data_IF_838841009561
#
_entry.id   IF_838841009561
#
_cell.length_a   1.000
_cell.length_b   1.000
_cell.length_c   1.000
_cell.angle_alpha   90.00
_cell.angle_beta   90.00
_cell.angle_gamma   90.00
#
_symmetry.space_group_name_H-M   'P 1'
#
loop_
_entity.id
_entity.type
_entity.pdbx_description
1 polymer ?
#
# COMPACT_ATOMS: atom_id res chain seq x y z
N UNK A 1 33.35 1.01 39.42
CA UNK A 1 33.21 0.02 37.87
C UNK A 1 31.51 0.07 37.92
N UNK A 2 31.03 0.75 36.96
CA UNK A 2 30.26 0.55 35.71
C UNK A 2 28.52 0.63 36.24
N UNK A 3 27.50 1.89 35.75
CA UNK A 3 26.41 2.45 35.68
C UNK A 3 25.74 0.95 34.85
N UNK A 4 24.47 0.65 35.11
CA UNK A 4 23.28 -0.19 35.03
C UNK A 4 22.72 0.85 33.17
N UNK A 5 22.90 0.20 32.24
CA UNK A 5 22.11 1.20 31.24
C UNK A 5 21.25 0.44 30.61
N UNK A 6 19.87 1.13 30.38
CA UNK A 6 18.26 0.98 30.20
C UNK A 6 18.78 0.21 28.84
N UNK A 7 18.00 -1.33 28.72
CA UNK A 7 17.47 -2.11 27.47
C UNK A 7 16.14 -1.68 26.74
N UNK A 8 16.42 -1.05 25.75
CA UNK A 8 15.65 -0.88 24.80
C UNK A 8 14.51 -2.09 24.05
N UNK A 9 13.83 -2.44 24.15
CA UNK A 9 13.22 -3.51 23.44
C UNK A 9 12.77 -3.19 22.27
N UNK A 10 13.37 -3.72 20.84
CA UNK A 10 12.74 -3.43 19.71
C UNK A 10 12.04 -4.80 19.25
N UNK A 11 10.83 -4.42 19.02
CA UNK A 11 10.10 -5.43 18.20
C UNK A 11 10.23 -5.57 17.00
N UNK A 12 10.24 -6.84 16.20
CA UNK A 12 10.33 -7.17 14.72
C UNK A 12 8.98 -7.78 14.69
N UNK A 13 7.72 -7.55 14.20
CA UNK A 13 6.62 -8.32 13.11
C UNK A 13 7.28 -9.00 12.07
N UNK A 14 7.76 -10.49 12.16
CA UNK A 14 7.63 -11.11 10.89
C UNK A 14 6.75 -11.65 10.78
N UNK A 15 5.95 -11.41 9.64
CA UNK A 15 4.70 -12.19 9.09
C UNK A 15 5.05 -13.22 8.61
N UNK A 16 4.74 -14.33 9.20
CA UNK A 16 5.00 -15.76 8.68
C UNK A 16 4.02 -16.31 8.19
N UNK A 17 4.18 -16.51 6.86
CA UNK A 17 3.03 -16.73 6.02
C UNK A 17 3.01 -19.06 6.26
N UNK A 18 2.31 -19.18 6.66
CA UNK A 18 1.43 -20.54 7.04
C UNK A 18 1.40 -21.04 5.62
N UNK A 19 2.64 -21.42 5.12
CA UNK A 19 2.72 -22.79 3.70
C UNK A 19 1.52 -23.95 4.29
N UNK A 20 0.36 -23.74 3.42
CA UNK A 20 -0.73 -24.82 3.83
C UNK A 20 -0.43 -25.60 3.29
N UNK A 21 0.02 -26.76 3.57
CA UNK A 21 0.19 -28.36 2.15
C UNK A 21 -1.28 -28.86 2.25
N UNK A 22 -2.06 -28.69 1.69
CA UNK A 22 -3.50 -29.02 1.91
C UNK A 22 -3.38 -30.35 0.69
N UNK A 23 -4.13 -31.42 1.74
CA UNK A 23 -4.23 -32.82 0.76
C UNK A 23 -5.44 -32.81 -0.10
N UNK A 24 -5.35 -34.03 -0.76
CA UNK A 24 -6.44 -34.77 -1.87
C UNK A 24 -7.92 -34.42 -1.25
N UNK A 25 -8.40 -33.77 -0.14
CA UNK A 25 -9.46 -33.42 0.03
C UNK A 25 -9.78 -32.08 1.21
N UNK A 26 -8.98 -31.17 0.63
CA UNK A 26 -9.23 -29.74 0.97
C UNK A 26 -10.32 -29.01 0.81
N UNK A 27 -10.41 -29.37 -0.16
CA UNK A 27 -12.42 -28.68 -0.71
C UNK A 27 -13.21 -29.22 0.12
N UNK A 28 -13.18 -30.32 0.55
CA UNK A 28 -14.72 -31.11 0.96
C UNK A 28 -15.16 -30.36 2.53
N UNK A 29 -14.15 -30.49 3.26
CA UNK A 29 -14.27 -29.00 4.54
C UNK A 29 -14.00 -27.82 4.49
N UNK A 30 -14.14 -27.40 3.58
CA UNK A 30 -14.76 -25.68 3.87
C UNK A 30 -13.49 -25.32 3.90
N UNK A 31 -12.15 -25.16 3.96
CA UNK A 31 -11.34 -24.55 3.93
C UNK A 31 -10.01 -23.63 4.01
N UNK A 32 -11.32 -22.51 3.24
CA UNK A 32 -9.80 -21.04 3.17
C UNK A 32 -11.04 -20.24 2.63
N UNK A 33 -11.86 -19.06 3.35
CA UNK A 33 -12.08 -18.09 3.36
C UNK A 33 -10.41 -17.23 3.31
N UNK A 34 -10.37 -16.71 2.82
CA UNK A 34 -9.22 -15.80 2.89
C UNK A 34 -9.29 -14.42 3.94
N UNK A 35 -9.53 -14.90 5.00
CA UNK A 35 -10.13 -13.76 5.73
C UNK A 35 -8.77 -12.32 5.27
N UNK A 36 -9.33 -11.61 4.60
CA UNK A 36 -8.58 -10.03 4.92
C UNK A 36 -8.21 -9.82 6.37
N UNK A 37 -7.07 -9.37 6.25
CA UNK A 37 -6.51 -8.34 7.76
C UNK A 37 -7.53 -7.71 8.13
N UNK A 38 -7.39 -7.42 9.47
CA UNK A 38 -8.35 -6.29 9.92
C UNK A 38 -7.71 -4.98 9.88
N UNK A 39 -8.04 -4.28 9.01
CA UNK A 39 -8.48 -2.71 8.54
C UNK A 39 -6.84 -2.01 9.27
N UNK A 40 -6.69 -2.01 10.27
CA UNK A 40 -5.14 -1.70 10.95
C UNK A 40 -3.79 -2.67 10.54
N UNK A 41 -3.70 -3.79 9.46
CA UNK A 41 -3.03 -4.56 9.21
C UNK A 41 -2.52 -4.37 7.61
N UNK A 42 -1.91 -4.03 7.50
CA UNK A 42 -1.51 -4.04 6.00
C UNK A 42 -1.54 -5.01 5.20
N UNK A 43 -2.25 -5.59 3.72
CA UNK A 43 -2.88 -6.33 2.95
C UNK A 43 -1.14 -6.91 2.45
N UNK A 44 -1.19 -8.23 2.56
CA UNK A 44 -0.26 -8.98 2.12
C UNK A 44 -0.32 -8.97 0.45
N UNK A 45 1.20 -8.84 -0.08
CA UNK A 45 0.94 -8.68 -1.59
C UNK A 45 0.73 -7.53 -2.01
N UNK A 46 0.82 -6.73 -1.82
CA UNK A 46 0.26 -5.12 -2.08
C UNK A 46 1.68 -4.25 -2.76
N UNK A 47 2.02 -4.59 -3.82
CA UNK A 47 3.37 -3.17 -4.70
C UNK A 47 2.29 -1.72 -4.72
N UNK A 48 2.80 -1.02 -3.46
CA UNK A 48 2.32 0.31 -3.39
C UNK A 48 3.79 1.10 -4.28
N UNK A 49 3.00 2.06 -4.86
CA UNK A 49 4.03 2.95 -5.99
C UNK A 49 5.02 3.57 -5.09
N UNK A 50 5.97 4.26 -5.91
CA UNK A 50 6.92 5.15 -5.14
C UNK A 50 6.04 6.50 -4.13
N UNK A 51 6.24 7.37 -3.40
CA UNK A 51 5.47 8.07 -3.16
C UNK A 51 6.42 9.51 -3.53
N UNK A 52 5.20 10.70 -3.97
CA UNK A 52 5.97 11.28 -4.60
C UNK A 52 6.70 12.33 -3.69
N UNK A 53 7.59 13.05 -4.34
CA UNK A 53 8.82 13.95 -3.77
C UNK A 53 7.89 15.02 -2.90
N UNK A 54 9.05 15.47 -1.66
CA UNK A 54 8.27 16.63 -0.75
C UNK A 54 7.89 17.48 -1.35
N UNK A 55 8.12 18.69 -2.42
CA UNK A 55 7.90 19.23 -3.24
C UNK A 55 6.90 18.52 -5.15
N UNK A 56 6.26 19.04 -5.00
CA UNK A 56 5.87 18.41 -6.71
C UNK A 56 5.22 19.91 -6.97
N UNK A 57 5.99 20.47 -8.56
CA UNK A 57 5.45 21.57 -9.27
C UNK A 57 3.87 21.59 -9.61
N UNK A 58 3.50 22.44 -9.62
CA UNK A 58 1.97 22.85 -9.86
C UNK A 58 2.15 22.42 -11.32
N UNK A 59 1.54 21.53 -12.30
CA UNK A 59 1.17 21.18 -13.92
C UNK A 59 1.06 22.41 -14.18
N UNK A 60 1.50 22.79 -15.29
CA UNK A 60 0.94 24.18 -16.59
C UNK A 60 -0.54 24.00 -17.01
N UNK A 61 -1.51 25.09 -16.95
CA UNK A 61 -2.43 25.15 -17.51
C UNK A 61 -2.57 25.32 -18.65
N UNK A 62 -3.21 24.05 -19.62
CA UNK A 62 -3.41 24.12 -21.21
C UNK A 62 -4.52 24.49 -21.15
N UNK A 63 -4.53 25.35 -22.40
CA UNK A 63 -5.88 25.66 -22.70
C UNK A 63 -6.34 25.77 -24.27
N UNK A 64 -7.34 25.05 -24.77
CA UNK A 64 -7.14 24.79 -25.76
C UNK A 64 -8.44 25.58 -26.68
N UNK A 65 -8.24 26.05 -27.70
CA UNK A 65 -9.84 26.98 -28.52
C UNK A 65 -10.16 25.82 -29.67
N UNK A 66 -11.55 25.44 -29.30
CA UNK A 66 -12.43 24.47 -30.46
C UNK A 66 -12.54 25.70 -31.92
N UNK A 67 -12.68 24.86 -32.82
CA UNK A 67 -12.96 25.37 -34.19
C UNK A 67 -14.61 26.78 -33.79
N UNK A 68 -15.72 26.19 -32.64
CA UNK A 68 -16.64 26.35 -32.42
C UNK A 68 -16.86 27.64 -31.34
N UNK A 69 -15.07 28.38 -31.01
CA UNK A 69 -15.41 29.00 -30.32
C UNK A 69 -15.07 28.61 -28.31
N UNK A 70 -15.20 27.24 -28.00
CA UNK A 70 -15.57 26.80 -26.60
C UNK A 70 -13.68 26.75 -26.34
N UNK A 71 -13.25 27.26 -25.07
CA UNK A 71 -11.95 26.98 -24.70
C UNK A 71 -12.38 25.74 -23.32
N UNK A 72 -11.54 24.91 -23.46
CA UNK A 72 -11.31 23.78 -22.60
C UNK A 72 -9.76 24.15 -21.87
N UNK A 73 -9.71 23.69 -20.53
CA UNK A 73 -8.44 24.36 -19.82
C UNK A 73 -8.52 22.59 -18.86
N UNK A 74 -7.54 22.71 -18.47
CA UNK A 74 -6.95 21.55 -18.24
C UNK A 74 -5.57 21.33 -17.26
N UNK A 75 -5.28 21.35 -16.50
CA UNK A 75 -4.36 21.35 -15.47
C UNK A 75 -3.94 20.08 -14.51
N UNK A 76 -2.89 19.57 -14.00
CA UNK A 76 -2.27 18.55 -13.32
C UNK A 76 -1.95 19.31 -11.89
N UNK A 77 -3.15 18.30 -11.10
CA UNK A 77 -2.55 18.32 -9.28
C UNK A 77 -2.25 16.96 -9.19
N UNK A 78 -0.96 17.19 -8.89
CA UNK A 78 -0.16 15.54 -8.36
C UNK A 78 -0.83 15.73 -7.00
#
# INVERSE_FOLDING_TARGET
>A
SHTGGTITARCATTVAEKSSSGGLFSWLTGERSSTLPPLNVPLPGVSLPPPLPDYVEPGKTKVTTLPNGVKIASETST
#
